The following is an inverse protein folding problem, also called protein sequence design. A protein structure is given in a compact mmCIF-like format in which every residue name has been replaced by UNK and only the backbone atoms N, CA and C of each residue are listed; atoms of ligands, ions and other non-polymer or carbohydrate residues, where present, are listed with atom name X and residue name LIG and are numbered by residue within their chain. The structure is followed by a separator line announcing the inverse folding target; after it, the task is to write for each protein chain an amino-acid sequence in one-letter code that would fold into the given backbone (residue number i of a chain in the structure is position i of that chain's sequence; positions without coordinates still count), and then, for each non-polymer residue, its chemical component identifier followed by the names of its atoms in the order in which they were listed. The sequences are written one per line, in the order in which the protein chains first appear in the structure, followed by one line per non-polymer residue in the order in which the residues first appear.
data_IF_115524922452
#
_entry.id   IF_115524922452
#
_cell.length_a   1.000
_cell.length_b   1.000
_cell.length_c   1.000
_cell.angle_alpha   90.00
_cell.angle_beta   90.00
_cell.angle_gamma   90.00
#
_symmetry.space_group_name_H-M   'P 1'
#
loop_
_entity.id
_entity.type
_entity.pdbx_description
1 polymer ?
#
# COMPACT_ATOMS: atom_id res chain seq x y z
N UNK A 1 -7.18 10.73 15.18
CA UNK A 1 -8.43 10.91 14.28
C UNK A 1 -8.76 9.98 13.72
N UNK A 2 -9.91 8.96 13.89
CA UNK A 2 -9.78 7.68 13.20
C UNK A 2 -9.43 7.81 11.73
N UNK A 3 -8.62 7.09 11.33
CA UNK A 3 -8.27 6.86 9.83
C UNK A 3 -9.44 6.50 9.34
N UNK A 4 -9.44 7.44 8.07
CA UNK A 4 -11.03 6.99 6.91
C UNK A 4 -9.80 5.66 6.10
N UNK A 5 -10.35 4.40 6.54
CA UNK A 5 -10.52 3.39 5.86
C UNK A 5 -12.11 3.08 4.86
N UNK A 6 -11.77 2.07 4.21
CA UNK A 6 -12.71 1.79 3.25
C UNK A 6 -12.70 0.00 3.20
N UNK A 7 -13.49 -0.89 3.00
CA UNK A 7 -13.51 -1.94 2.93
C UNK A 7 -14.07 -2.19 1.72
N UNK A 8 -13.86 -3.39 0.50
CA UNK A 8 -14.44 -3.53 -0.98
C UNK A 8 -14.08 -4.51 -1.04
N UNK A 9 -14.96 -5.30 -1.69
CA UNK A 9 -14.86 -6.52 -2.52
C UNK A 9 -14.27 -6.47 -4.04
N UNK A 10 -13.21 -7.36 -4.42
CA UNK A 10 -12.17 -7.24 -5.87
C UNK A 10 -12.00 -8.77 -5.91
N UNK A 11 -12.76 -9.35 -6.68
CA UNK A 11 -12.81 -10.57 -6.94
C UNK A 11 -13.03 -11.81 -5.77
N UNK A 12 -12.33 -12.54 -5.61
CA UNK A 12 -11.82 -12.88 -4.48
C UNK A 12 -11.27 -12.32 -3.17
N UNK A 13 -11.03 -11.13 -2.89
CA UNK A 13 -10.09 -10.53 -1.71
C UNK A 13 -11.50 -9.63 -1.47
N UNK A 14 -11.23 -9.42 0.09
CA UNK A 14 -11.36 -8.39 0.94
C UNK A 14 -10.87 -7.23 1.41
N UNK A 15 -10.63 -6.46 0.67
CA UNK A 15 -9.35 -5.42 0.74
C UNK A 15 -9.96 -4.44 1.59
N UNK A 16 -8.99 -3.87 2.27
CA UNK A 16 -8.81 -3.19 3.68
C UNK A 16 -8.25 -2.01 3.17
N UNK A 17 -8.91 -0.39 2.45
CA UNK A 17 -7.89 0.61 2.00
C UNK A 17 -7.98 1.29 3.37
N UNK A 18 -6.02 1.67 3.13
CA UNK A 18 -6.02 3.19 3.96
C UNK A 18 -5.28 3.86 3.64
N UNK A 19 -6.12 5.31 3.79
CA UNK A 19 -5.34 6.59 3.24
C UNK A 19 -4.04 6.97 4.60
N UNK A 20 -3.02 6.77 3.79
CA UNK A 20 -1.43 7.53 4.72
C UNK A 20 -0.73 8.56 3.88
N UNK A 21 -0.76 10.12 4.11
CA UNK A 21 -0.57 10.94 3.69
C UNK A 21 0.86 11.90 3.88
N UNK A 22 1.40 11.70 5.29
CA UNK A 22 2.59 12.09 5.41
C UNK A 22 3.10 10.50 6.77
N UNK A 23 4.90 10.57 6.56
CA UNK A 23 5.29 9.89 7.60
C UNK A 23 4.89 9.30 8.57
N UNK A 24 4.24 10.13 9.27
CA UNK A 24 3.24 9.59 10.79
C UNK A 24 2.29 8.87 10.55
N UNK A 25 1.68 9.04 9.13
CA UNK A 25 0.15 8.73 9.24
C UNK A 25 0.37 7.46 8.04
N UNK A 26 1.74 7.49 7.85
CA UNK A 26 2.76 6.02 7.68
C UNK A 26 2.47 5.14 8.35
N UNK A 27 3.12 5.33 9.45
CA UNK A 27 3.53 4.93 10.82
C UNK A 27 2.19 4.36 11.38
N UNK A 28 1.50 4.87 11.36
CA UNK A 28 -0.04 4.67 12.02
C UNK A 28 -0.86 3.72 10.99
N UNK A 29 -0.68 3.65 9.60
CA UNK A 29 -1.15 2.79 8.91
C UNK A 29 -0.89 1.58 9.17
N UNK A 30 0.58 1.48 8.80
CA UNK A 30 1.49 0.27 8.89
C UNK A 30 1.03 -0.40 9.95
N UNK A 31 1.05 0.48 11.66
CA UNK A 31 0.37 -0.49 12.67
C UNK A 31 -0.85 -0.92 12.86
N UNK A 32 -1.82 -0.72 11.86
CA UNK A 32 -3.11 -1.46 11.71
C UNK A 32 -3.17 -2.47 11.07
N UNK A 33 -1.90 -3.04 10.04
CA UNK A 33 -2.00 -3.47 9.10
C UNK A 33 -2.32 -4.92 9.68
N UNK A 34 -3.04 -5.93 9.07
CA UNK A 34 -3.30 -7.18 9.38
C UNK A 34 -2.21 -8.09 8.52
N UNK A 35 -1.19 -8.51 9.15
CA UNK A 35 -0.32 -9.46 9.07
C UNK A 35 -0.73 -11.13 8.56
N UNK A 36 -1.74 -11.34 9.08
CA UNK A 36 -1.94 -12.62 9.33
C UNK A 36 -2.70 -12.92 7.61
N UNK A 37 -3.57 -11.73 7.12
CA UNK A 37 -4.00 -11.64 6.22
C UNK A 37 -3.40 -12.05 4.64
N UNK A 38 -4.36 -12.67 3.91
CA UNK A 38 -3.72 -12.60 2.75
C UNK A 38 -2.62 -12.24 1.84
N UNK A 39 -2.41 -10.66 2.27
CA UNK A 39 -1.47 -9.69 1.94
C UNK A 39 -1.40 -8.46 1.70
N UNK A 40 -0.11 -7.86 1.77
CA UNK A 40 -0.21 -6.56 1.94
C UNK A 40 0.03 -5.52 0.69
N UNK A 41 -0.57 -4.37 0.31
CA UNK A 41 -0.04 -3.70 -1.05
C UNK A 41 -0.19 -2.40 -0.57
N UNK A 42 1.07 -1.88 -0.82
CA UNK A 42 1.21 -0.53 -0.65
C UNK A 42 1.26 -0.15 -2.11
N UNK A 43 0.79 0.97 -2.21
CA UNK A 43 0.45 1.97 -3.59
C UNK A 43 0.88 3.55 -3.07
N UNK A 44 2.16 3.59 -4.06
CA UNK A 44 2.50 5.00 -3.70
C UNK A 44 2.30 5.68 -5.75
N UNK A 45 1.57 7.07 -5.48
CA UNK A 45 2.23 7.78 -6.43
C UNK A 45 3.04 9.24 -6.53
N UNK A 46 3.41 10.06 -7.13
CA UNK A 46 4.16 10.99 -7.26
C UNK A 46 3.46 12.13 -7.89
N UNK A 47 2.29 12.43 -7.55
CA UNK A 47 1.46 13.65 -8.35
C UNK A 47 2.00 15.06 -7.16
N UNK A 48 1.49 15.70 -7.86
CA UNK A 48 1.41 17.02 -6.72
C UNK A 48 0.99 16.91 -5.65
N UNK A 49 -0.51 16.44 -5.08
CA UNK A 49 -0.75 16.42 -4.27
C UNK A 49 -0.05 15.32 -2.62
N UNK A 50 0.25 14.63 -3.60
CA UNK A 50 1.38 13.36 -2.68
C UNK A 50 2.92 13.97 -2.80
N UNK A 51 3.14 15.10 -3.26
CA UNK A 51 4.38 15.57 -3.16
C UNK A 51 5.06 14.41 -4.14
N UNK A 52 5.51 15.27 -5.26
CA UNK A 52 6.73 14.90 -6.77
C UNK A 52 8.00 13.96 -5.88
N UNK A 53 8.21 14.93 -4.93
CA UNK A 53 10.06 14.52 -4.39
C UNK A 53 9.09 13.09 -2.94
N UNK A 54 9.89 12.21 -3.39
CA UNK A 54 9.60 10.87 -2.55
C UNK A 54 10.49 10.55 -1.19
N UNK A 55 11.46 11.94 -0.43
CA UNK A 55 12.50 11.42 -0.10
C UNK A 55 12.19 10.99 1.57
N UNK A 56 10.49 11.37 1.74
CA UNK A 56 10.07 11.10 2.65
C UNK A 56 9.35 9.21 2.81
N UNK A 57 9.99 8.48 2.30
CA UNK A 57 9.75 7.19 1.84
C UNK A 57 10.78 6.51 3.14
N UNK A 58 11.82 7.26 3.14
CA UNK A 58 13.00 6.85 3.96
C UNK A 58 13.20 7.37 5.37
N UNK A 59 11.82 8.21 5.27
CA UNK A 59 11.69 8.59 6.87
C UNK A 59 10.63 7.52 7.26
N UNK A 60 9.93 7.31 6.70
CA UNK A 60 9.03 5.92 7.04
C UNK A 60 9.82 4.31 7.46
N UNK A 61 9.45 3.84 8.61
CA UNK A 61 10.18 2.92 9.12
C UNK A 61 9.07 1.58 8.24
N UNK A 62 9.64 1.12 7.11
CA UNK A 62 8.71 -0.60 6.21
C UNK A 62 9.63 -1.56 7.09
N UNK A 63 9.18 -1.91 8.43
CA UNK A 63 9.60 -3.54 9.20
C UNK A 63 8.99 -4.33 9.69
N UNK A 64 9.04 -5.79 9.81
CA UNK A 64 8.33 -6.90 10.17
C UNK A 64 7.22 -6.91 9.37
N UNK A 65 7.17 -7.43 8.28
CA UNK A 65 6.18 -8.31 7.50
C UNK A 65 6.42 -9.69 7.60
N UNK A 66 6.96 -10.19 8.41
CA UNK A 66 6.93 -11.48 8.58
C UNK A 66 6.98 -12.34 7.22
N UNK A 67 6.25 -13.02 7.74
CA UNK A 67 5.72 -13.93 6.30
C UNK A 67 4.65 -13.35 5.58
N UNK A 68 4.26 -12.40 5.51
CA UNK A 68 3.12 -11.84 4.99
C UNK A 68 3.53 -11.42 3.41
N UNK A 69 2.81 -11.47 2.53
CA UNK A 69 3.20 -11.01 1.36
C UNK A 69 2.62 -9.98 1.16
N UNK A 70 4.14 -9.66 0.47
CA UNK A 70 4.02 -7.71 0.20
C UNK A 70 4.03 -7.66 -1.52
N UNK A 71 3.34 -6.59 -1.74
CA UNK A 71 3.04 -5.79 -3.43
C UNK A 71 3.29 -4.47 -3.36
N UNK A 72 4.48 -4.06 -3.68
CA UNK A 72 4.85 -3.07 -4.47
C UNK A 72 4.08 -2.23 -5.45
N UNK A 73 2.92 -1.03 -5.26
CA UNK A 73 1.91 -0.65 -6.52
C UNK A 73 2.19 1.14 -6.83
N UNK A 74 1.52 1.36 -7.60
CA UNK A 74 1.67 3.05 -8.15
C UNK A 74 2.22 2.79 -8.95
N UNK A 75 1.82 4.42 -9.39
CA UNK A 75 2.95 5.13 -10.57
C UNK A 75 4.02 5.16 -9.78
N UNK A 76 4.88 5.30 -8.82
CA UNK A 76 6.38 5.17 -8.32
C UNK A 76 5.99 3.91 -7.67
N UNK A 77 5.83 2.94 -8.35
CA UNK A 77 6.38 1.77 -7.41
C UNK A 77 7.40 1.01 -7.21
N UNK A 78 7.85 1.49 -8.31
CA UNK A 78 10.05 1.22 -8.33
C UNK A 78 10.55 1.81 -7.84
N UNK A 79 10.15 2.95 -6.93
CA UNK A 79 10.85 3.93 -5.55
C UNK A 79 10.94 3.22 -4.43
N UNK A 80 9.46 2.69 -4.41
CA UNK A 80 9.08 1.91 -3.39
C UNK A 80 9.99 0.84 -3.33
N UNK A 81 9.42 0.02 -4.52
CA UNK A 81 10.10 -1.68 -4.39
C UNK A 81 11.67 -1.06 -4.12
N UNK A 82 12.41 -0.49 -4.97
CA UNK A 82 13.78 -0.02 -4.16
C UNK A 82 13.88 0.40 -2.76
N UNK A 83 13.12 0.69 -2.20
CA UNK A 83 13.01 1.39 -0.69
C UNK A 83 12.66 0.60 -0.02
N UNK A 84 11.90 -0.74 0.02
CA UNK A 84 11.24 -1.89 0.56
C UNK A 84 12.79 -2.77 0.84
N UNK A 85 13.02 -3.25 -0.63
CA UNK A 85 14.00 -3.67 -0.34
C UNK A 85 15.73 -3.26 0.37
N UNK A 86 15.70 -2.00 0.52
CA UNK A 86 16.73 -1.45 1.62
C UNK A 86 16.26 -1.39 3.08
N UNK A 87 14.92 -1.87 3.16
CA UNK A 87 14.22 -1.66 4.50
C UNK A 87 14.52 -3.40 4.88
N UNK A 88 14.60 -4.36 4.04
CA UNK A 88 15.30 -5.40 4.12
C UNK A 88 13.60 -6.45 4.10
N UNK A 89 12.61 -6.16 3.50
CA UNK A 89 11.27 -6.44 2.74
C UNK A 89 11.45 -7.17 1.64
N UNK A 90 10.86 -8.50 1.69
CA UNK A 90 10.69 -9.55 0.62
C UNK A 90 8.99 -8.78 0.06
N UNK A 91 9.55 -8.47 -1.25
CA UNK A 91 8.74 -7.70 -2.14
C UNK A 91 7.80 -8.83 -3.57
N UNK A 92 7.33 -8.33 -4.05
CA UNK A 92 6.71 -8.22 -5.42
C UNK A 92 6.92 -6.62 -6.08
N UNK A 93 6.56 -6.22 -7.45
CA UNK A 93 6.35 -4.92 -7.57
C UNK A 93 5.60 -5.28 -9.30
N UNK A 94 4.09 -5.00 -8.82
CA UNK A 94 2.59 -4.55 -9.52
C UNK A 94 2.59 -3.32 -9.56
N UNK A 95 2.60 -2.20 -10.91
CA UNK A 95 1.84 -1.36 -10.79
C UNK A 95 0.34 -1.04 -10.53
N UNK A 96 0.11 -1.81 -11.33
CA UNK A 96 -1.38 -1.49 -11.32
C UNK A 96 -2.13 -2.20 -9.84
N UNK A 97 -2.69 -1.52 -9.49
CA UNK A 97 -3.54 -1.29 -8.04
C UNK A 97 -4.26 -2.86 -7.88
N UNK A 98 -5.28 -2.62 -8.63
CA UNK A 98 -6.05 -4.07 -8.27
C UNK A 98 -5.66 -5.48 -9.16
N UNK A 99 -4.71 -5.12 -9.68
CA UNK A 99 -3.51 -6.62 -10.29
C UNK A 99 -2.79 -6.41 -9.04
N UNK A 100 -2.16 -6.15 -8.50
CA UNK A 100 -1.31 -6.29 -7.20
C UNK A 100 -2.03 -6.78 -6.05
N UNK A 101 -3.20 -6.25 -5.57
CA UNK A 101 -4.79 -7.13 -5.16
C UNK A 101 -4.86 -8.66 -6.01
N UNK A 102 -5.54 -8.85 -6.76
CA UNK A 102 -5.34 -10.05 -7.60
C UNK A 102 -4.12 -10.77 -7.55
N UNK A 103 -2.92 -10.72 -7.61
CA UNK A 103 -2.10 -11.41 -7.18
C UNK A 103 -1.41 -11.81 -5.79
N UNK A 104 -2.24 -11.49 -4.79
CA UNK A 104 -2.00 -11.79 -3.68
C UNK A 104 -3.14 -13.52 -3.28
N UNK A 105 -2.69 -14.25 -2.45
CA UNK A 105 -3.59 -15.45 -2.25
C UNK A 105 -4.63 -15.02 -1.85
N UNK A 106 -5.68 -15.52 -1.93
CA UNK A 106 -7.82 -14.97 -1.65
C UNK A 106 -7.70 -14.79 -0.14
N UNK A 107 -8.38 -13.71 -0.08
CA UNK A 107 -8.49 -13.50 1.06
C UNK A 107 -8.32 -11.85 1.52
N UNK A 108 -7.99 -11.50 3.05
CA UNK A 108 -8.57 -10.26 3.26
C UNK A 108 -6.51 -9.74 3.08
N UNK A 109 -7.17 -8.58 2.29
CA UNK A 109 -5.98 -8.04 1.58
C UNK A 109 -5.90 -6.71 2.35
N UNK A 110 -4.94 -6.09 3.00
CA UNK A 110 -4.61 -4.63 3.40
C UNK A 110 -4.20 -4.19 2.12
N UNK A 111 -4.54 -2.86 2.18
CA UNK A 111 -4.01 -1.50 1.10
C UNK A 111 -3.54 0.03 1.55
N UNK A 112 -2.25 -0.31 1.69
CA UNK A 112 -2.22 1.07 2.16
C UNK A 112 -1.44 2.25 0.82
N UNK A 113 -2.44 3.33 0.50
CA UNK A 113 -2.00 4.54 -0.14
C UNK A 113 -1.94 5.71 0.14
N UNK A 114 -0.79 6.14 -0.85
CA UNK A 114 -1.33 7.57 -0.86
C UNK A 114 -2.50 8.73 -1.47
N UNK A 115 -2.61 9.59 -1.08
CA UNK A 115 -3.77 10.29 -1.74
C UNK A 115 -4.56 10.40 -2.84
N UNK A 116 -3.31 10.67 -4.14
CA UNK A 116 -3.51 9.97 -5.50
C UNK A 116 -3.62 8.51 -5.67
N UNK A 117 -3.12 7.69 -5.32
CA UNK A 117 -3.07 6.59 -5.38
C UNK A 117 -4.12 6.28 -4.77
N UNK A 118 -4.97 6.19 -3.68
CA UNK A 118 -6.47 5.53 -2.92
C UNK A 118 -7.34 6.43 -3.96
N UNK A 119 -7.24 8.03 -4.47
CA UNK A 119 -8.21 8.12 -5.00
C UNK A 119 -8.40 7.35 -6.65
N UNK A 120 -7.23 7.26 -7.09
CA UNK A 120 -7.41 6.69 -8.23
C UNK A 120 -7.88 4.97 -8.26
N UNK A 121 -7.38 4.06 -7.08
CA UNK A 121 -8.38 3.00 -6.65
C UNK A 121 -9.83 3.22 -6.66
N UNK A 122 -10.17 4.09 -5.68
CA UNK A 122 -11.62 4.36 -5.91
C UNK A 122 -12.36 4.86 -7.09
N UNK A 123 -11.79 5.46 -7.93
CA UNK A 123 -12.31 5.39 -9.41
C UNK A 123 -12.45 4.54 -10.14
N UNK A 124 -11.76 3.78 -10.22
CA UNK A 124 -11.52 2.31 -10.80
C UNK A 124 -12.95 1.22 -10.41
N UNK A 125 -13.27 1.48 -8.90
CA UNK A 125 -13.90 0.51 -8.23
C UNK A 125 -15.29 1.07 -8.00
N UNK A 126 -15.61 2.27 -8.89
CA UNK A 126 -17.28 3.01 -8.71
C UNK A 126 -17.66 2.47 -10.10
#
# INVERSE_FOLDING_TARGET
MAGRYRTVQIGSHTARILLAKNPAGWQEALSMVDKHGAGVVISVNGQVPDGEDLSWLWDVRFEHFDDTVVVAAGERGTDLAVRLGYAGVEHSLVHDTVAAIDSCPPGHVEVIANYTAFLQLNRRLS
#
